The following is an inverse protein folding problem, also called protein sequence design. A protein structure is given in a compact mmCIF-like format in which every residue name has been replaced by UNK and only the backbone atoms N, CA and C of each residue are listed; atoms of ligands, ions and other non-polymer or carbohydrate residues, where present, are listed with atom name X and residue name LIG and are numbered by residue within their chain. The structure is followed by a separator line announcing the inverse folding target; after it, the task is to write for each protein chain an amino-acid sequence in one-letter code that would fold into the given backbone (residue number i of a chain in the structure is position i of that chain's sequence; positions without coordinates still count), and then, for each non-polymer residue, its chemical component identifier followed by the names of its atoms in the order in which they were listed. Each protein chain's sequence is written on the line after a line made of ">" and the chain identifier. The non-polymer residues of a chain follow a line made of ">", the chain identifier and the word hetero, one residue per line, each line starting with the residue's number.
data_IF_647341571340
#
_entry.id   IF_647341571340
#
_cell.length_a   1.000
_cell.length_b   1.000
_cell.length_c   1.000
_cell.angle_alpha   90.00
_cell.angle_beta   90.00
_cell.angle_gamma   90.00
#
_symmetry.space_group_name_H-M   'P 1'
#
loop_
_entity.id
_entity.type
_entity.pdbx_description
1 polymer ?
#
# COMPACT_ATOMS: atom_id res chain seq x y z
N UNK A 1 -25.29 12.60 -32.78
CA UNK A 1 -26.14 11.89 -31.76
C UNK A 1 -25.34 10.46 -31.55
N UNK A 2 -24.21 10.13 -30.88
CA UNK A 2 -24.86 9.26 -30.07
C UNK A 2 -24.04 9.02 -28.79
N UNK A 3 -24.74 8.75 -27.66
CA UNK A 3 -23.98 8.97 -26.06
C UNK A 3 -23.40 7.57 -26.30
N UNK A 4 -21.91 8.17 -26.03
CA UNK A 4 -21.39 7.17 -25.71
C UNK A 4 -21.31 6.33 -23.92
N UNK A 5 -22.62 5.37 -23.69
CA UNK A 5 -22.87 5.14 -22.85
C UNK A 5 -21.66 4.43 -21.60
N UNK A 6 -21.43 5.37 -20.64
CA UNK A 6 -20.78 4.97 -19.88
C UNK A 6 -20.69 3.78 -19.48
N UNK A 7 -19.55 2.71 -19.00
CA UNK A 7 -19.56 1.54 -18.72
C UNK A 7 -20.03 0.97 -17.80
N UNK A 8 -21.47 0.76 -17.75
CA UNK A 8 -22.30 0.27 -16.48
C UNK A 8 -21.88 -1.11 -15.97
N UNK A 9 -20.58 -1.42 -15.73
CA UNK A 9 -20.50 -2.56 -15.33
C UNK A 9 -20.38 -2.46 -13.59
N UNK A 10 -20.17 -3.50 -13.12
CA UNK A 10 -20.20 -3.55 -11.17
C UNK A 10 -18.67 -3.89 -11.43
N UNK A 11 -17.79 -2.74 -11.41
CA UNK A 11 -16.50 -2.62 -11.25
C UNK A 11 -16.14 -2.72 -9.77
N UNK A 12 -15.22 -3.86 -9.65
CA UNK A 12 -14.90 -4.60 -8.40
C UNK A 12 -15.89 -4.90 -7.41
N UNK A 13 -15.32 -5.92 -6.30
CA UNK A 13 -15.82 -6.60 -5.10
C UNK A 13 -15.57 -5.07 -4.18
N UNK A 14 -16.81 -4.52 -3.47
CA UNK A 14 -16.34 -3.32 -2.50
C UNK A 14 -16.76 -3.83 -1.16
N UNK A 15 -16.48 -3.98 -0.09
CA UNK A 15 -17.22 -3.78 0.79
C UNK A 15 -17.60 -2.37 1.83
N UNK A 16 -18.12 -2.55 3.35
CA UNK A 16 -18.14 -1.85 3.86
C UNK A 16 -17.12 -1.88 4.95
N UNK A 17 -16.69 -0.74 5.28
CA UNK A 17 -15.50 -0.53 6.21
C UNK A 17 -15.09 1.02 6.51
N UNK A 18 -14.07 1.29 7.39
CA UNK A 18 -13.74 2.90 7.75
C UNK A 18 -13.22 3.47 6.37
N UNK A 19 -13.30 4.73 5.64
CA UNK A 19 -12.62 5.07 5.32
C UNK A 19 -11.12 5.28 5.92
N UNK A 20 -9.42 4.55 5.18
CA UNK A 20 -8.55 4.88 5.54
C UNK A 20 -7.48 5.50 5.84
N UNK A 21 -7.06 6.06 7.02
CA UNK A 21 -6.23 7.17 7.24
C UNK A 21 -5.55 7.77 6.68
N UNK A 22 -4.85 7.05 5.60
CA UNK A 22 -3.63 7.30 4.50
C UNK A 22 -4.41 7.62 3.25
N UNK A 23 -5.95 7.50 2.90
CA UNK A 23 -6.70 8.41 1.69
C UNK A 23 -6.62 9.86 2.23
N UNK A 24 -7.12 10.18 3.43
CA UNK A 24 -7.65 11.41 4.43
C UNK A 24 -5.69 12.15 4.33
N UNK A 25 -5.02 11.72 4.85
CA UNK A 25 -3.80 11.90 4.74
C UNK A 25 -2.88 12.44 3.45
N UNK A 26 -3.05 11.91 2.18
CA UNK A 26 -3.35 12.18 0.59
C UNK A 26 -3.99 12.47 -0.05
N UNK A 27 -4.98 13.26 0.73
CA UNK A 27 -6.22 14.15 -0.09
C UNK A 27 -6.00 15.48 0.73
N UNK A 28 -5.26 15.68 1.60
CA UNK A 28 -4.69 16.64 2.22
C UNK A 28 -3.72 17.19 1.21
N UNK A 29 -2.80 16.53 0.53
CA UNK A 29 -1.79 17.15 -0.45
C UNK A 29 -2.63 17.38 -1.78
N UNK A 30 -3.50 17.15 -1.99
CA UNK A 30 -4.10 16.86 -3.28
C UNK A 30 -4.93 18.29 -3.55
N UNK A 31 -5.56 18.50 -2.29
CA UNK A 31 -6.11 19.79 -2.43
C UNK A 31 -5.34 20.71 -1.79
N UNK A 32 -4.20 21.10 -1.77
CA UNK A 32 -3.51 22.40 -1.18
C UNK A 32 -3.34 23.25 -2.41
N UNK A 33 -3.23 24.52 -2.37
CA UNK A 33 -2.67 25.26 -3.72
C UNK A 33 -2.03 24.61 -4.45
N UNK A 34 -2.46 25.08 -5.32
CA UNK A 34 -1.67 24.50 -7.03
C UNK A 34 -2.05 22.93 -7.24
N UNK A 35 -2.11 22.27 -6.04
CA UNK A 35 -1.65 20.93 -6.38
C UNK A 35 -3.41 20.35 -6.96
N UNK A 36 -4.12 21.13 -7.49
CA UNK A 36 -5.77 20.64 -8.35
C UNK A 36 -5.88 21.76 -9.27
N UNK A 37 -6.48 21.24 -10.10
CA UNK A 37 -7.24 21.94 -11.03
C UNK A 37 -8.34 21.61 -11.18
N UNK A 38 -9.28 22.37 -11.68
CA UNK A 38 -10.69 22.27 -11.73
C UNK A 38 -11.23 22.76 -13.16
N UNK A 39 -12.07 21.13 -14.02
CA UNK A 39 -12.53 21.52 -15.05
C UNK A 39 -14.16 21.75 -14.92
N UNK A 40 -14.55 22.86 -15.81
CA UNK A 40 -16.07 23.09 -15.92
C UNK A 40 -16.90 22.66 -17.34
N UNK A 41 -17.66 22.75 -17.73
CA UNK A 41 -18.23 22.76 -19.05
C UNK A 41 -18.32 23.86 -19.07
N UNK A 42 -18.16 24.20 -20.63
CA UNK A 42 -17.99 25.19 -21.01
C UNK A 42 -19.44 25.81 -21.73
N UNK A 43 -20.42 26.53 -21.24
CA UNK A 43 -21.26 27.29 -21.63
C UNK A 43 -22.98 27.60 -20.90
N UNK A 44 -22.37 27.08 -19.63
CA UNK A 44 -23.21 27.38 -18.40
C UNK A 44 -22.38 28.38 -17.93
N UNK A 45 -23.68 29.47 -17.37
CA UNK A 45 -22.62 30.99 -16.54
C UNK A 45 -22.55 30.72 -14.94
N UNK A 46 -22.77 29.41 -14.62
CA UNK A 46 -22.37 29.22 -13.41
C UNK A 46 -21.59 27.50 -13.53
N UNK A 47 -21.00 27.32 -14.52
CA UNK A 47 -19.89 25.73 -15.23
C UNK A 47 -20.06 24.85 -13.91
N UNK A 48 -20.69 24.11 -14.43
CA UNK A 48 -21.83 22.48 -13.97
C UNK A 48 -19.71 22.13 -13.49
N UNK A 49 -19.81 21.48 -12.06
CA UNK A 49 -18.05 20.72 -12.03
C UNK A 49 -18.30 19.30 -13.03
N UNK A 50 -17.16 19.63 -13.78
CA UNK A 50 -16.65 18.27 -14.82
C UNK A 50 -16.00 17.49 -13.90
N UNK A 51 -14.83 17.76 -13.98
CA UNK A 51 -13.88 16.87 -12.70
C UNK A 51 -12.78 17.79 -12.09
N UNK A 52 -12.47 16.59 -11.23
CA UNK A 52 -11.09 17.82 -10.56
C UNK A 52 -9.89 16.76 -11.42
N UNK A 53 -8.46 17.49 -11.28
CA UNK A 53 -7.39 16.91 -11.63
C UNK A 53 -6.23 16.85 -10.44
N UNK A 54 -5.94 16.27 -10.22
CA UNK A 54 -4.60 16.04 -9.11
C UNK A 54 -3.26 14.97 -9.53
N UNK A 55 -2.37 15.18 -9.66
CA UNK A 55 -1.37 14.87 -9.56
C UNK A 55 -0.83 13.28 -8.92
N UNK A 56 -0.37 12.24 -9.80
CA UNK A 56 -0.12 11.33 -9.65
C UNK A 56 1.35 10.77 -8.56
N UNK A 57 1.22 10.61 -7.61
CA UNK A 57 2.40 10.44 -6.92
C UNK A 57 3.90 9.50 -7.26
N UNK A 58 3.08 8.79 -8.60
CA UNK A 58 4.50 8.43 -8.78
C UNK A 58 5.24 8.85 -9.81
N UNK A 59 4.38 10.08 -11.05
CA UNK A 59 5.32 10.55 -11.17
C UNK A 59 5.65 11.80 -10.98
N UNK A 60 4.70 12.41 -10.06
CA UNK A 60 5.29 13.46 -9.99
C UNK A 60 5.25 14.04 -8.21
N UNK A 61 5.48 14.45 -7.57
CA UNK A 61 5.22 15.20 -6.14
C UNK A 61 3.95 15.77 -6.03
N UNK A 62 2.93 15.38 -4.79
CA UNK A 62 1.39 15.62 -4.95
C UNK A 62 1.26 16.71 -4.72
N UNK A 63 2.25 17.94 -4.02
CA UNK A 63 2.28 19.36 -4.54
C UNK A 63 2.43 20.16 -5.45
N UNK A 64 2.92 19.54 -6.23
CA UNK A 64 3.59 20.11 -8.35
C UNK A 64 2.16 21.04 -8.26
N UNK A 65 2.51 22.12 -8.77
CA UNK A 65 1.44 23.17 -9.92
C UNK A 65 1.02 21.87 -10.55
N UNK A 66 -0.80 22.06 -10.37
CA UNK A 66 -1.72 21.42 -11.93
C UNK A 66 -1.77 22.22 -12.61
N UNK A 67 -0.81 22.77 -13.70
CA UNK A 67 -1.41 23.52 -14.88
C UNK A 67 -2.54 23.57 -15.92
N UNK A 68 -3.08 24.23 -16.74
CA UNK A 68 -4.02 24.58 -17.40
C UNK A 68 -3.57 23.44 -18.66
N UNK A 69 -2.32 23.72 -19.44
CA UNK A 69 -1.26 23.33 -20.38
C UNK A 69 -1.23 21.54 -19.89
N UNK A 70 -0.67 21.10 -18.62
CA UNK A 70 -0.60 19.81 -18.26
C UNK A 70 -1.96 19.17 -18.46
N UNK A 71 -3.02 19.68 -18.45
CA UNK A 71 -4.85 19.11 -18.25
C UNK A 71 -4.90 19.24 -19.11
N UNK A 72 -4.43 19.82 -20.64
CA UNK A 72 -5.01 19.77 -22.04
C UNK A 72 -4.47 18.59 -22.63
N UNK A 73 -3.05 18.50 -22.03
CA UNK A 73 -2.06 17.13 -22.96
C UNK A 73 -2.51 16.39 -22.72
N UNK A 74 -2.87 16.06 -20.96
CA UNK A 74 -3.75 14.71 -19.86
C UNK A 74 -4.59 14.35 -20.98
N UNK A 75 -5.71 15.47 -21.30
CA UNK A 75 -6.79 15.08 -21.90
C UNK A 75 -7.08 14.50 -23.40
N UNK A 76 -6.30 15.27 -23.88
CA UNK A 76 -5.27 14.74 -25.41
C UNK A 76 -5.16 13.42 -25.88
N UNK A 77 -4.01 12.92 -24.86
CA UNK A 77 -3.42 11.49 -24.39
C UNK A 77 -4.14 10.89 -23.68
N UNK A 78 -5.25 11.00 -23.05
CA UNK A 78 -6.45 10.16 -22.73
C UNK A 78 -7.44 9.73 -24.05
N UNK A 79 -7.63 10.36 -25.05
CA UNK A 79 -8.13 10.38 -26.21
C UNK A 79 -7.25 9.95 -27.39
N UNK A 80 -6.37 9.57 -26.90
CA UNK A 80 -4.87 9.20 -28.01
C UNK A 80 -4.77 10.06 -28.66
N UNK A 81 -4.40 11.04 -28.60
CA UNK A 81 -3.92 12.15 -29.50
C UNK A 81 -2.10 12.71 -28.78
N UNK A 82 -1.52 12.36 -29.60
CA UNK A 82 -0.06 12.59 -29.39
C UNK A 82 0.34 13.41 -30.21
N UNK A 83 1.55 14.64 -29.79
CA UNK A 83 2.49 15.18 -30.73
C UNK A 83 3.66 13.84 -31.37
N UNK A 84 3.82 14.38 -32.60
CA UNK A 84 4.76 13.41 -33.52
C UNK A 84 6.27 13.40 -32.80
N UNK A 85 6.53 14.60 -32.12
CA UNK A 85 7.71 14.78 -31.66
C UNK A 85 8.11 14.08 -29.75
N UNK A 86 6.02 13.43 -29.22
CA UNK A 86 6.36 13.06 -28.13
C UNK A 86 7.60 12.10 -28.16
N UNK A 87 8.60 12.29 -26.84
CA UNK A 87 9.67 11.23 -26.40
C UNK A 87 8.89 10.31 -25.45
N UNK A 88 9.01 9.08 -24.80
CA UNK A 88 8.44 8.56 -24.25
C UNK A 88 8.95 9.18 -22.92
N UNK A 89 9.90 9.94 -22.41
CA UNK A 89 10.05 10.46 -20.67
C UNK A 89 8.65 11.28 -21.09
N UNK A 90 8.46 12.38 -22.39
CA UNK A 90 6.67 13.15 -22.09
C UNK A 90 6.19 12.54 -22.28
N UNK A 91 5.83 11.46 -22.84
CA UNK A 91 4.68 10.69 -22.45
C UNK A 91 4.39 10.73 -20.83
N UNK A 92 5.38 9.87 -20.07
CA UNK A 92 5.25 10.01 -18.87
C UNK A 92 4.64 10.91 -18.35
N UNK A 93 5.58 12.29 -18.56
CA UNK A 93 4.93 13.30 -17.94
C UNK A 93 3.85 13.68 -18.13
N UNK A 94 3.13 13.95 -19.10
CA UNK A 94 2.30 14.53 -19.60
C UNK A 94 0.77 13.50 -19.85
N UNK A 95 0.77 12.39 -19.81
CA UNK A 95 -0.40 11.29 -19.85
C UNK A 95 -0.14 10.37 -18.76
N UNK A 96 0.91 10.53 -17.83
CA UNK A 96 0.66 9.90 -16.64
C UNK A 96 0.75 10.03 -15.47
N UNK A 97 0.98 11.51 -15.71
CA UNK A 97 1.32 12.54 -14.04
C UNK A 97 0.29 13.27 -13.50
N UNK A 98 -1.15 12.71 -14.08
CA UNK A 98 -2.44 13.36 -13.63
C UNK A 98 -3.39 12.21 -13.09
N UNK A 99 -4.11 12.40 -12.41
CA UNK A 99 -5.32 11.77 -11.91
C UNK A 99 -6.97 12.49 -12.38
N UNK A 100 -7.73 12.11 -13.15
CA UNK A 100 -9.11 12.51 -13.38
C UNK A 100 -9.90 11.77 -12.15
N UNK A 101 -10.68 12.75 -11.54
CA UNK A 101 -11.99 12.73 -11.07
C UNK A 101 -12.86 12.85 -11.83
N UNK A 102 -14.19 12.47 -12.57
CA UNK A 102 -15.34 12.77 -13.50
C UNK A 102 -16.16 12.99 -12.00
N UNK A 103 -17.02 13.60 -12.54
CA UNK A 103 -18.44 13.51 -11.32
C UNK A 103 -19.11 13.40 -12.83
N UNK A 104 -20.19 11.89 -12.81
CA UNK A 104 -20.54 11.43 -13.55
C UNK A 104 -22.32 11.44 -13.26
N UNK A 105 -22.66 11.97 -11.58
CA UNK A 105 -24.16 11.62 -11.35
C UNK A 105 -24.54 12.90 -11.56
N UNK A 106 -26.14 12.97 -10.94
CA UNK A 106 -26.69 13.82 -11.45
C UNK A 106 -26.18 15.29 -10.57
N UNK A 107 -25.81 16.24 -11.06
CA UNK A 107 -25.64 17.57 -11.06
C UNK A 107 -26.24 18.45 -9.48
N UNK A 108 -27.98 18.05 -9.33
CA UNK A 108 -28.53 18.16 -8.05
C UNK A 108 -27.97 17.07 -7.19
N UNK A 109 -28.26 15.72 -7.06
CA UNK A 109 -27.48 15.15 -6.38
C UNK A 109 -26.28 15.28 -5.87
N UNK A 110 -25.39 15.76 -6.48
CA UNK A 110 -24.26 15.93 -6.26
C UNK A 110 -24.11 17.00 -5.56
N UNK A 111 -25.13 18.44 -5.70
CA UNK A 111 -24.71 19.54 -4.87
C UNK A 111 -25.55 18.81 -3.38
N UNK A 112 -25.98 17.86 -3.27
CA UNK A 112 -26.89 17.82 -1.86
C UNK A 112 -26.29 16.63 -1.33
N UNK A 113 -24.86 15.92 -1.77
CA UNK A 113 -24.28 14.92 -1.07
C UNK A 113 -23.31 15.17 -0.30
N UNK A 114 -23.81 14.58 0.85
CA UNK A 114 -22.73 15.14 1.95
C UNK A 114 -22.16 13.69 2.80
N UNK A 115 -20.73 13.84 2.85
CA UNK A 115 -20.18 12.52 3.53
C UNK A 115 -19.66 12.66 4.56
N UNK A 116 -20.28 11.84 5.54
CA UNK A 116 -19.52 12.40 7.33
C UNK A 116 -18.60 10.69 7.20
N UNK A 117 -17.94 11.34 8.15
CA UNK A 117 -16.72 10.63 8.48
C UNK A 117 -17.34 9.54 9.75
N UNK A 118 -17.65 8.36 9.71
CA UNK A 118 -18.16 7.06 10.24
C UNK A 118 -17.10 6.00 10.41
N UNK A 119 -17.25 5.07 11.83
CA UNK A 119 -16.31 3.85 11.89
C UNK A 119 -16.35 2.74 11.02
N UNK A 120 -17.69 3.08 9.93
CA UNK A 120 -18.09 1.74 9.15
C UNK A 120 -18.63 2.80 8.15
N UNK A 121 -18.20 2.92 6.67
CA UNK A 121 -18.65 3.38 5.67
C UNK A 121 -19.99 2.55 4.69
N UNK A 122 -21.21 3.08 5.22
CA UNK A 122 -22.07 2.03 4.51
C UNK A 122 -21.82 1.43 3.46
N UNK A 123 -22.51 0.51 2.94
CA UNK A 123 -22.79 -0.22 1.34
C UNK A 123 -23.53 1.24 0.82
N UNK A 124 -24.57 1.27 1.24
CA UNK A 124 -25.65 2.85 0.67
C UNK A 124 -24.94 4.47 0.57
N UNK A 125 -23.76 4.72 0.79
CA UNK A 125 -22.91 5.37 0.86
C UNK A 125 -22.01 5.33 -0.12
N UNK A 126 -21.39 4.02 -0.41
CA UNK A 126 -20.65 3.91 -1.20
C UNK A 126 -20.90 3.43 -2.46
N UNK A 127 -22.41 3.04 -2.83
CA UNK A 127 -23.00 3.60 -3.75
C UNK A 127 -23.60 4.85 -4.09
N UNK A 128 -23.58 5.54 -2.98
CA UNK A 128 -24.05 6.61 -3.50
C UNK A 128 -22.77 7.82 -4.33
N UNK A 129 -21.69 7.02 -3.44
CA UNK A 129 -20.11 7.89 -3.92
C UNK A 129 -20.25 7.70 -5.69
N UNK A 130 -20.34 5.97 -5.83
CA UNK A 130 -20.21 5.28 -6.97
C UNK A 130 -20.66 6.09 -8.34
N UNK A 131 -22.29 6.50 -7.71
CA UNK A 131 -22.95 7.23 -8.82
C UNK A 131 -22.90 8.41 -8.67
N UNK A 132 -21.55 9.53 -8.15
CA UNK A 132 -21.61 10.53 -8.51
C UNK A 132 -20.44 10.63 -8.79
N UNK A 133 -18.97 9.88 -8.82
CA UNK A 133 -17.37 10.11 -8.32
C UNK A 133 -17.31 9.26 -9.57
N UNK A 134 -16.29 9.35 -10.54
CA UNK A 134 -15.35 8.25 -10.81
C UNK A 134 -14.11 8.45 -10.74
N UNK A 135 -13.38 7.80 -10.02
CA UNK A 135 -11.71 8.27 -10.68
C UNK A 135 -10.87 7.36 -11.70
N UNK A 136 -10.04 7.36 -12.26
CA UNK A 136 -9.06 6.60 -13.09
C UNK A 136 -7.55 6.09 -12.29
N UNK A 137 -7.91 6.24 -11.12
CA UNK A 137 -6.79 5.83 -10.15
C UNK A 137 -6.74 4.15 -10.27
N UNK A 138 -6.06 3.33 -10.08
CA UNK A 138 -5.80 2.00 -9.57
C UNK A 138 -6.91 2.01 -8.14
N UNK A 139 -6.75 2.79 -7.08
CA UNK A 139 -7.31 2.67 -5.78
C UNK A 139 -8.65 2.70 -6.00
N UNK A 140 -9.29 3.54 -6.87
CA UNK A 140 -10.69 3.51 -7.31
C UNK A 140 -11.09 2.50 -8.18
N UNK A 141 -10.13 1.58 -8.82
CA UNK A 141 -10.44 0.72 -9.77
C UNK A 141 -10.84 -0.45 -9.20
N UNK A 142 -9.79 -0.78 -7.89
CA UNK A 142 -9.88 -1.73 -6.96
C UNK A 142 -11.11 -1.68 -5.66
N UNK A 143 -11.25 -0.45 -5.54
CA UNK A 143 -12.34 -0.46 -3.94
C UNK A 143 -13.55 -0.19 -4.85
N UNK A 144 -13.42 0.66 -5.76
CA UNK A 144 -14.84 1.16 -6.18
C UNK A 144 -15.48 1.98 -5.36
N UNK A 145 -14.35 3.24 -4.59
CA UNK A 145 -15.08 4.17 -3.71
C UNK A 145 -13.63 4.93 -2.74
N UNK A 146 -13.06 4.36 -2.34
CA UNK A 146 -12.21 4.20 -1.54
C UNK A 146 -10.75 4.74 -2.01
N UNK A 147 -10.46 6.25 -2.60
CA UNK A 147 -9.21 6.72 -2.82
C UNK A 147 -8.98 8.28 -2.46
N UNK A 148 -7.73 8.82 -2.63
CA UNK A 148 -7.39 10.43 -2.08
C UNK A 148 -7.87 11.01 -3.08
N UNK A 149 -8.29 10.77 -4.09
CA UNK A 149 -8.76 11.68 -5.30
C UNK A 149 -10.16 12.06 -5.02
N UNK A 150 -11.28 10.90 -4.69
CA UNK A 150 -12.34 11.01 -4.86
C UNK A 150 -12.52 12.04 -3.26
N UNK A 151 -11.72 11.56 -2.06
CA UNK A 151 -11.98 12.18 -0.89
C UNK A 151 -11.71 13.73 -0.93
N UNK A 152 -10.62 14.19 -1.75
CA UNK A 152 -10.15 15.33 -1.86
C UNK A 152 -11.41 16.22 -2.71
N UNK A 153 -11.65 15.72 -4.01
CA UNK A 153 -12.69 15.94 -4.82
C UNK A 153 -14.08 16.44 -3.64
N UNK A 154 -14.53 15.53 -2.98
CA UNK A 154 -15.66 15.39 -2.08
C UNK A 154 -15.41 16.97 -1.40
N UNK A 155 -13.98 16.58 -0.59
CA UNK A 155 -13.83 18.11 0.11
C UNK A 155 -14.01 19.54 -0.92
N UNK A 156 -13.14 19.34 -1.62
CA UNK A 156 -12.99 21.02 -3.14
C UNK A 156 -14.62 20.83 -3.23
N UNK A 157 -15.39 19.96 -3.56
CA UNK A 157 -17.38 20.60 -3.56
C UNK A 157 -17.62 20.76 -2.13
N UNK A 158 -17.13 21.02 -1.25
CA UNK A 158 -17.35 21.35 0.42
C UNK A 158 -18.67 20.04 0.91
N UNK A 159 -18.33 19.06 -0.04
CA UNK A 159 -19.39 17.66 0.67
C UNK A 159 -18.47 16.74 1.99
N UNK A 160 -17.23 17.42 2.27
CA UNK A 160 -16.68 16.16 3.18
C UNK A 160 -15.67 17.50 3.97
N UNK A 161 -16.02 17.90 5.14
CA UNK A 161 -14.66 18.09 5.79
C UNK A 161 -13.13 17.24 6.41
N UNK A 162 -12.66 17.60 5.14
CA UNK A 162 -11.49 16.91 5.20
C UNK A 162 -10.40 17.44 6.17
N UNK A 163 -10.38 18.56 6.92
CA UNK A 163 -9.39 19.50 8.26
C UNK A 163 -9.85 18.82 9.75
N UNK A 164 -11.44 18.55 9.53
CA UNK A 164 -11.67 18.31 10.90
C UNK A 164 -11.68 16.48 10.68
N UNK A 165 -11.71 15.97 9.79
CA UNK A 165 -11.22 14.44 9.58
C UNK A 165 -9.67 14.02 9.72
N UNK A 166 -8.97 15.01 9.40
CA UNK A 166 -7.35 14.74 9.40
C UNK A 166 -7.04 14.87 11.03
N UNK A 167 -7.91 15.93 12.02
CA UNK A 167 -8.10 16.15 13.43
C UNK A 167 -8.02 14.80 14.10
N UNK A 168 -9.15 14.30 13.15
CA UNK A 168 -9.43 13.05 13.97
C UNK A 168 -8.59 11.94 13.86
N UNK A 169 -7.82 11.68 13.21
CA UNK A 169 -7.11 10.36 13.08
C UNK A 169 -6.45 10.18 14.36
N UNK A 170 -5.96 9.22 14.71
CA UNK A 170 -5.53 8.37 15.77
C UNK A 170 -3.99 9.18 14.93
N UNK A 171 -3.48 9.80 16.35
CA UNK A 171 -1.82 10.41 16.50
C UNK A 171 -0.86 9.46 16.12
N UNK A 172 -1.18 8.39 16.98
CA UNK A 172 -0.59 6.85 16.96
C UNK A 172 -1.20 6.09 15.90
N UNK A 173 -0.46 4.70 15.14
CA UNK A 173 -1.22 4.01 14.66
C UNK A 173 -2.02 3.16 16.03
N UNK A 174 -3.24 2.89 15.96
CA UNK A 174 -3.53 1.77 17.25
C UNK A 174 -2.76 0.61 17.26
N UNK A 175 -2.48 -0.61 17.99
CA UNK A 175 -1.99 -1.70 17.95
C UNK A 175 -3.21 -2.28 17.31
N UNK A 176 -3.03 -3.03 15.85
CA UNK A 176 -4.73 -3.30 15.23
C UNK A 176 -4.91 -2.83 14.26
N UNK A 177 -4.21 -1.21 13.99
CA UNK A 177 -4.92 -0.53 13.30
C UNK A 177 -4.56 -0.62 11.20
N UNK A 178 -5.24 -0.07 10.79
CA UNK A 178 -5.78 -1.05 9.20
C UNK A 178 -4.16 -1.44 9.30
N UNK A 179 -4.26 -2.61 8.19
CA UNK A 179 -3.05 -3.32 7.68
C UNK A 179 -2.54 -2.10 6.51
N UNK A 180 -1.11 -2.10 5.98
CA UNK A 180 -0.90 -1.85 4.95
C UNK A 180 -1.81 -2.79 3.84
N UNK A 181 -2.58 -2.18 3.00
CA UNK A 181 -2.98 -3.14 1.56
C UNK A 181 -1.63 -3.28 0.82
N UNK A 182 -1.58 -5.08 0.84
CA UNK A 182 -0.41 -5.43 -0.25
C UNK A 182 -0.69 -4.82 -1.57
N UNK A 183 0.35 -4.49 -1.93
CA UNK A 183 0.70 -3.89 -3.38
C UNK A 183 0.61 -5.56 -4.23
N UNK A 184 -0.12 -4.85 -5.98
CA UNK A 184 -0.61 -6.50 -6.61
C UNK A 184 0.79 -7.47 -6.61
N UNK A 185 1.74 -6.23 -7.05
CA UNK A 185 3.26 -6.92 -6.75
C UNK A 185 3.20 -7.98 -5.72
N UNK A 186 2.51 -8.08 -4.63
CA UNK A 186 2.86 -8.81 -3.39
C UNK A 186 2.36 -10.22 -3.18
N UNK A 187 3.76 -11.19 -4.03
CA UNK A 187 3.15 -12.34 -4.05
C UNK A 187 2.75 -13.27 -2.50
N UNK A 188 1.37 -13.34 -2.45
CA UNK A 188 0.48 -14.59 -1.80
C UNK A 188 1.68 -15.49 -1.91
N UNK A 189 2.51 -15.78 -1.08
CA UNK A 189 3.37 -17.05 -1.06
C UNK A 189 2.71 -17.53 0.32
N UNK A 190 2.02 -18.63 -0.13
CA UNK A 190 0.86 -19.35 0.48
C UNK A 190 2.25 -20.39 1.30
N UNK A 191 2.09 -19.88 2.61
CA UNK A 191 2.87 -20.62 3.68
C UNK A 191 3.80 -19.03 4.28
N UNK A 192 3.91 -17.63 3.82
CA UNK A 192 4.87 -17.07 4.17
C UNK A 192 3.99 -16.45 5.42
N UNK A 193 4.47 -16.99 6.70
CA UNK A 193 4.11 -15.90 8.28
C UNK A 193 5.11 -15.01 8.21
N UNK A 194 4.54 -13.84 7.58
CA UNK A 194 4.75 -12.30 8.43
C UNK A 194 5.43 -12.22 9.30
N UNK A 195 6.49 -12.53 9.80
CA UNK A 195 7.18 -11.80 11.25
C UNK A 195 7.03 -10.79 11.21
N UNK A 196 6.28 -9.90 11.96
CA UNK A 196 6.15 -8.84 12.71
C UNK A 196 7.20 -8.76 14.05
N UNK A 197 7.08 -7.41 15.15
CA UNK A 197 7.18 -7.66 16.19
C UNK A 197 6.41 -8.41 17.34
N UNK A 198 5.76 -9.17 16.57
CA UNK A 198 4.94 -10.19 17.65
C UNK A 198 5.84 -12.03 17.33
N UNK A 199 6.77 -11.57 16.43
CA UNK A 199 7.76 -12.68 16.64
C UNK A 199 8.23 -12.76 17.92
N UNK A 200 8.95 -11.84 18.70
CA UNK A 200 9.88 -11.34 19.83
C UNK A 200 8.66 -11.83 20.88
N UNK A 201 7.66 -11.89 21.20
CA UNK A 201 6.47 -11.82 21.82
C UNK A 201 6.09 -13.01 21.65
N UNK A 202 5.68 -13.91 20.93
CA UNK A 202 5.64 -15.37 20.51
C UNK A 202 6.70 -16.04 21.07
N UNK A 203 8.07 -16.04 20.60
CA UNK A 203 9.29 -16.56 21.51
C UNK A 203 9.08 -17.13 22.80
N UNK A 204 9.04 -15.62 23.48
CA UNK A 204 8.71 -15.82 25.20
C UNK A 204 8.04 -16.77 25.89
N UNK A 205 6.50 -16.03 24.89
CA UNK A 205 5.60 -17.30 25.60
C UNK A 205 5.51 -18.66 25.13
N UNK A 206 6.09 -19.21 24.02
CA UNK A 206 6.40 -20.53 23.20
C UNK A 206 7.61 -20.33 22.72
N UNK A 207 8.66 -20.49 23.77
CA UNK A 207 10.24 -20.80 23.02
C UNK A 207 10.07 -21.94 22.21
N UNK A 208 9.86 -23.32 22.03
CA UNK A 208 9.93 -24.17 21.20
C UNK A 208 8.65 -23.89 20.15
N UNK A 209 8.72 -22.65 19.62
CA UNK A 209 7.49 -22.54 18.66
C UNK A 209 8.70 -22.46 17.13
N UNK A 210 9.87 -22.45 17.15
CA UNK A 210 10.52 -22.16 16.27
C UNK A 210 11.85 -23.32 16.49
N UNK A 211 11.20 -24.60 16.85
CA UNK A 211 12.16 -25.71 16.78
C UNK A 211 12.15 -26.03 15.31
N UNK A 212 13.18 -27.00 14.91
CA UNK A 212 13.52 -27.36 13.54
C UNK A 212 13.66 -26.20 12.17
N UNK A 213 13.14 -24.70 12.71
CA UNK A 213 13.15 -23.87 11.89
C UNK A 213 14.85 -23.98 10.84
N UNK A 214 14.92 -23.82 9.90
CA UNK A 214 16.20 -23.15 9.13
C UNK A 214 16.72 -21.57 9.55
N UNK A 215 17.68 -21.24 9.85
CA UNK A 215 18.23 -20.05 9.65
C UNK A 215 20.06 -20.17 9.17
N UNK A 216 20.23 -18.68 8.43
CA UNK A 216 21.83 -18.82 7.92
C UNK A 216 22.38 -17.21 8.73
N UNK A 217 23.56 -17.25 8.61
CA UNK A 217 24.06 -16.58 9.40
C UNK A 217 25.85 -16.25 8.68
N UNK A 218 26.20 -15.37 7.87
CA UNK A 218 27.30 -14.95 7.70
C UNK A 218 28.62 -15.50 8.91
N UNK A 219 29.70 -15.80 8.67
CA UNK A 219 30.59 -16.55 9.55
C UNK A 219 31.75 -16.26 8.60
N UNK A 220 32.71 -15.16 9.56
CA UNK A 220 34.55 -14.69 8.67
C UNK A 220 35.00 -15.29 9.35
N UNK A 221 35.59 -16.07 8.12
CA UNK A 221 36.62 -16.74 7.72
C UNK A 221 38.62 -15.98 7.64
N UNK A 222 39.09 -16.45 7.85
CA UNK A 222 40.10 -15.73 7.88
C UNK A 222 41.19 -17.39 7.38
N UNK A 223 41.79 -16.84 5.55
CA UNK A 223 42.89 -18.11 4.89
C UNK A 223 43.99 -17.41 4.62
N UNK A 224 44.94 -17.88 4.16
CA UNK A 224 46.11 -16.67 3.49
C UNK A 224 46.44 -15.23 4.13
N UNK A 225 45.76 -14.84 5.29
CA UNK A 225 45.34 -13.21 5.42
C UNK A 225 44.88 -12.56 4.65
N UNK A 226 43.39 -13.12 4.21
CA UNK A 226 42.21 -12.81 3.49
C UNK A 226 40.90 -13.24 4.06
N UNK A 227 40.33 -12.13 4.53
CA UNK A 227 38.62 -12.14 5.58
C UNK A 227 38.26 -12.80 3.98
N UNK A 228 37.33 -14.22 4.64
CA UNK A 228 35.94 -14.19 3.78
C UNK A 228 35.29 -14.82 4.58
N UNK A 229 34.16 -13.78 3.83
CA UNK A 229 32.38 -14.19 4.80
C UNK A 229 31.65 -15.55 3.70
N UNK A 230 31.63 -16.02 4.79
CA UNK A 230 30.77 -17.58 4.08
C UNK A 230 29.37 -17.79 5.00
N UNK A 231 28.43 -17.72 3.98
CA UNK A 231 26.83 -18.00 5.00
C UNK A 231 26.34 -18.98 4.77
N UNK A 232 26.47 -19.51 6.26
CA UNK A 232 26.46 -21.06 7.23
C UNK A 232 24.89 -21.20 7.14
N UNK A 233 24.56 -22.58 6.81
CA UNK A 233 23.36 -22.94 7.59
C UNK A 233 22.93 -23.44 8.61
N UNK A 234 22.17 -23.53 9.33
CA UNK A 234 21.36 -23.97 10.44
C UNK A 234 20.47 -24.52 11.18
N UNK A 235 19.80 -24.59 12.21
CA UNK A 235 18.84 -25.48 12.61
C UNK A 235 18.56 -25.35 13.67
N UNK A 236 17.48 -24.45 14.46
CA UNK A 236 16.98 -24.12 15.50
C UNK A 236 16.68 -25.85 16.21
N UNK A 237 17.38 -26.36 17.49
CA UNK A 237 17.44 -27.55 18.28
C UNK A 237 16.44 -27.67 19.44
N UNK A 238 16.36 -26.16 20.25
CA UNK A 238 15.86 -26.03 21.18
C UNK A 238 15.92 -24.55 22.02
N UNK A 239 15.92 -24.69 23.26
CA UNK A 239 16.04 -23.18 23.92
C UNK A 239 16.01 -24.02 25.50
N UNK A 240 17.12 -23.05 26.04
CA UNK A 240 16.97 -23.33 27.10
C UNK A 240 17.10 -21.54 27.89
N UNK A 241 16.96 -21.71 29.22
CA UNK A 241 16.22 -20.25 30.34
C UNK A 241 18.04 -20.70 31.02
N UNK A 242 18.92 -19.22 30.82
CA UNK A 242 19.60 -18.91 31.54
C UNK A 242 19.30 -17.40 31.78
N UNK A 243 19.60 -17.23 33.83
CA UNK A 243 19.56 -15.74 34.19
C UNK A 243 18.30 -15.31 34.00
N UNK A 244 17.17 -16.27 33.84
CA UNK A 244 15.62 -15.44 33.16
C UNK A 244 15.76 -15.19 32.07
N UNK A 245 16.71 -15.57 31.58
CA UNK A 245 16.64 -14.82 29.53
C UNK A 245 16.66 -16.05 28.66
N UNK A 246 15.75 -16.37 27.59
CA UNK A 246 15.80 -17.42 26.75
C UNK A 246 17.05 -17.02 25.92
N UNK A 247 17.68 -18.36 25.39
CA UNK A 247 18.90 -18.66 24.65
C UNK A 247 18.03 -19.67 23.72
N UNK A 248 18.38 -19.58 22.31
CA UNK A 248 18.18 -20.46 21.40
C UNK A 248 19.56 -21.23 20.90
N UNK A 249 19.28 -22.38 21.02
CA UNK A 249 20.19 -23.27 20.56
C UNK A 249 20.13 -23.39 19.13
N UNK A 250 21.35 -23.32 17.78
CA UNK A 250 21.10 -23.29 16.72
C UNK A 250 22.53 -24.21 16.41
N UNK A 251 22.64 -25.54 15.56
CA UNK A 251 23.26 -26.25 15.19
C UNK A 251 23.41 -25.76 13.85
N UNK A 252 24.53 -25.47 13.59
CA UNK A 252 25.00 -24.56 12.04
C UNK A 252 26.12 -26.24 11.20
N UNK A 253 25.63 -26.03 9.82
CA UNK A 253 26.18 -27.43 8.81
C UNK A 253 27.42 -27.88 9.03
N UNK A 254 28.30 -27.05 9.62
CA UNK A 254 30.05 -26.64 9.85
C UNK A 254 30.22 -27.51 11.18
N UNK A 255 28.88 -27.70 11.76
CA UNK A 255 29.19 -28.35 13.01
C UNK A 255 28.91 -27.72 14.46
N UNK A 256 29.12 -26.39 14.44
CA UNK A 256 28.89 -25.31 15.19
C UNK A 256 27.65 -25.19 16.10
N UNK A 257 27.57 -25.09 17.11
CA UNK A 257 26.50 -25.00 18.45
C UNK A 257 26.51 -23.65 18.82
N UNK A 258 25.95 -22.67 18.52
CA UNK A 258 26.12 -21.83 19.31
C UNK A 258 24.27 -21.55 19.66
N UNK A 259 24.46 -19.88 20.70
CA UNK A 259 23.14 -19.91 21.37
C UNK A 259 22.92 -17.57 21.22
N UNK A 260 21.67 -18.00 20.87
CA UNK A 260 21.11 -16.64 20.52
C UNK A 260 20.30 -16.46 21.46
N UNK A 261 19.90 -15.14 21.98
CA UNK A 261 19.15 -14.70 22.69
C UNK A 261 17.64 -14.15 22.02
N UNK A 262 16.32 -14.17 22.52
CA UNK A 262 15.42 -13.74 21.72
C UNK A 262 15.52 -12.75 20.23
N UNK A 263 16.00 -11.25 20.68
CA UNK A 263 16.40 -10.36 19.63
C UNK A 263 17.32 -10.65 19.11
N UNK A 264 18.67 -11.95 19.07
CA UNK A 264 19.17 -11.91 17.86
C UNK A 264 18.95 -13.19 17.08
N UNK A 265 18.23 -14.17 17.70
CA UNK A 265 17.31 -15.17 17.06
C UNK A 265 16.20 -14.56 15.87
N UNK A 266 15.83 -13.61 16.36
CA UNK A 266 14.42 -13.24 15.52
C UNK A 266 15.29 -12.30 14.84
N UNK A 267 16.31 -11.61 14.84
CA UNK A 267 17.09 -11.06 13.56
C UNK A 267 17.94 -11.92 12.69
N UNK A 268 18.24 -13.22 13.35
CA UNK A 268 18.70 -14.09 12.27
C UNK A 268 17.67 -14.63 11.36
N UNK A 269 16.49 -14.53 11.86
CA UNK A 269 15.55 -15.53 11.21
C UNK A 269 14.92 -14.28 10.10
N UNK A 270 14.74 -13.31 10.47
CA UNK A 270 14.67 -12.38 9.41
C UNK A 270 15.36 -12.15 8.05
N UNK A 271 16.98 -12.11 9.18
CA UNK A 271 17.81 -11.90 7.86
C UNK A 271 17.97 -13.25 6.77
N UNK A 272 17.51 -14.48 6.74
CA UNK A 272 17.52 -15.35 6.80
C UNK A 272 16.28 -15.45 5.34
N UNK A 273 15.43 -15.14 5.83
CA UNK A 273 14.24 -14.78 5.05
C UNK A 273 14.66 -13.54 3.36
N UNK A 274 15.81 -12.81 4.02
CA UNK A 274 15.90 -11.66 3.03
C UNK A 274 16.92 -11.93 1.80
N UNK A 275 16.88 -13.36 2.23
CA UNK A 275 18.46 -14.16 1.26
C UNK A 275 17.53 -15.08 0.37
N UNK A 276 16.17 -15.05 0.68
CA UNK A 276 15.90 -15.97 0.09
C UNK A 276 15.50 -17.66 1.05
N UNK A 277 15.80 -17.45 2.07
CA UNK A 277 15.60 -18.89 2.51
C UNK A 277 14.39 -19.34 3.35
N UNK A 278 13.90 -20.42 3.05
CA UNK A 278 12.99 -20.62 3.50
C UNK A 278 12.87 -21.74 5.08
N UNK A 279 12.59 -20.40 5.95
CA UNK A 279 12.77 -20.57 6.99
C UNK A 279 12.08 -21.85 8.25
N UNK A 280 10.92 -22.07 7.49
CA UNK A 280 10.47 -22.95 7.64
C UNK A 280 10.02 -24.58 7.47
N UNK A 281 10.49 -24.46 6.27
CA UNK A 281 11.07 -25.85 5.76
C UNK A 281 11.48 -26.57 6.55
N UNK A 282 10.41 -28.14 6.08
CA UNK A 282 11.08 -28.93 7.28
C UNK A 282 11.22 -30.27 6.08
N UNK A 283 12.71 -30.62 5.73
CA UNK A 283 13.17 -31.06 5.02
C UNK A 283 12.85 -32.91 5.46
N UNK A 284 11.75 -33.19 3.92
CA UNK A 284 11.74 -35.14 4.13
C UNK A 284 12.23 -35.63 4.44
N UNK A 285 13.62 -35.66 4.25
CA UNK A 285 14.78 -36.33 4.20
C UNK A 285 15.42 -35.97 5.22
N UNK A 286 15.70 -36.99 6.51
CA UNK A 286 16.66 -37.45 7.28
C UNK A 286 15.82 -38.83 8.25
N UNK A 287 14.86 -39.56 7.92
CA UNK A 287 15.02 -41.03 7.78
C UNK A 287 15.40 -42.17 6.81
N UNK A 288 16.69 -41.81 6.66
CA UNK A 288 17.26 -43.27 5.82
C UNK A 288 18.75 -42.94 7.10
N UNK A 289 18.76 -43.95 7.77
CA UNK A 289 20.01 -44.39 7.94
C UNK A 289 19.98 -44.62 10.32
N UNK A 290 18.80 -45.74 10.21
CA UNK A 290 19.21 -46.40 11.66
C UNK A 290 20.81 -47.51 11.25
#
# INVERSE_FOLDING_TARGET
>A
MVGVDSPKGPFGHYCEGPLPSQMILRALDHVATGAHRIKRDPGKQTGILRSVFCNTSTYMSLGEEVTQERVTRYCEAKDGRFLETDTIQDINLHSLSLHQVEFIGDPNQLLRFQFALQPVITMDKIKEIRELYRCDCKAFMSTGWACSHVVAAMSINEQFDLDLAATRLPTKKLSGGQRKIPNALTIDITGAKRFSTKLITRLQREPMYIHNWQVCKDFIFEEDGVETTEFITGRIKGAQMKNGVYQWRVKFVDGDELFYECQDIAEIIAASRKIGLDVTSLDEQAEENS
#
